data_IF_440445367282
#
_entry.id   IF_440445367282
#
_cell.length_a   1.000
_cell.length_b   1.000
_cell.length_c   1.000
_cell.angle_alpha   90.00
_cell.angle_beta   90.00
_cell.angle_gamma   90.00
#
_symmetry.space_group_name_H-M   'P 1'
#
loop_
_entity.id
_entity.type
_entity.pdbx_description
1 polymer ?
#
# COMPACT_ATOMS: atom_id res chain seq x y z
N UNK A 1 -24.39 30.41 9.79
CA UNK A 1 -23.08 30.63 10.40
C UNK A 1 -22.98 29.45 11.05
N UNK A 2 -22.26 28.10 10.54
CA UNK A 2 -21.83 26.65 10.65
C UNK A 2 -20.36 26.69 11.35
N UNK A 3 -20.81 26.52 12.96
CA UNK A 3 -18.91 26.68 13.67
C UNK A 3 -18.17 25.84 13.46
N UNK A 4 -17.22 25.98 12.43
CA UNK A 4 -15.99 25.38 11.95
C UNK A 4 -15.18 24.66 13.89
N UNK A 5 -15.63 23.89 14.49
CA UNK A 5 -15.10 22.96 15.50
C UNK A 5 -13.85 22.32 14.76
N UNK A 6 -12.77 23.28 14.52
CA UNK A 6 -11.48 23.09 14.29
C UNK A 6 -10.95 22.34 15.64
N UNK A 7 -10.59 21.13 15.91
CA UNK A 7 -9.85 20.22 16.58
C UNK A 7 -8.59 20.88 16.20
N UNK A 8 -8.13 21.57 17.29
CA UNK A 8 -6.29 22.52 17.49
C UNK A 8 -6.18 20.32 18.18
N UNK A 9 -5.90 19.68 17.32
CA UNK A 9 -4.99 18.88 18.17
C UNK A 9 -4.13 19.73 18.45
N UNK A 10 -3.13 19.46 19.49
CA UNK A 10 -2.23 19.98 20.35
C UNK A 10 -1.39 18.83 20.11
N UNK A 11 -0.38 19.03 18.89
CA UNK A 11 0.68 18.44 18.41
C UNK A 11 1.71 18.19 19.72
N UNK A 12 1.15 17.09 20.06
CA UNK A 12 2.11 16.02 21.39
C UNK A 12 3.58 15.60 20.76
N UNK A 13 4.75 16.49 21.32
CA UNK A 13 5.52 16.64 20.30
C UNK A 13 6.52 15.11 19.84
N UNK A 14 5.91 13.68 20.75
CA UNK A 14 6.33 12.54 20.70
C UNK A 14 5.41 11.64 19.92
N UNK A 15 4.47 12.57 19.23
CA UNK A 15 3.25 11.54 18.26
C UNK A 15 4.12 11.18 17.09
N UNK A 16 4.85 9.87 16.76
CA UNK A 16 5.49 9.29 15.73
C UNK A 16 6.10 9.55 15.53
N UNK A 17 7.16 9.28 15.58
CA UNK A 17 8.42 9.61 14.83
C UNK A 17 8.43 8.56 13.17
N UNK A 18 8.28 8.95 12.40
CA UNK A 18 8.18 8.34 11.13
C UNK A 18 8.94 6.80 11.11
N UNK A 19 8.40 5.78 11.30
CA UNK A 19 9.66 4.58 11.12
C UNK A 19 9.24 3.82 9.44
N UNK A 20 10.48 4.29 9.00
CA UNK A 20 10.38 3.30 7.83
C UNK A 20 10.12 1.78 8.05
N UNK A 21 9.03 0.92 6.94
CA UNK A 21 8.78 -0.24 7.13
C UNK A 21 9.81 -1.07 6.44
N UNK A 22 10.05 -1.97 6.78
CA UNK A 22 11.14 -3.12 6.91
C UNK A 22 10.45 -4.39 6.21
N UNK A 23 10.05 -4.35 4.74
CA UNK A 23 9.62 -5.39 4.39
C UNK A 23 9.97 -6.74 4.41
N UNK A 24 11.65 -7.19 3.92
CA UNK A 24 12.39 -7.45 4.48
C UNK A 24 12.12 -8.88 5.43
N UNK A 25 11.53 -8.20 6.62
CA UNK A 25 11.62 -8.68 8.00
C UNK A 25 10.13 -9.44 8.35
N UNK A 26 8.97 -9.41 6.96
CA UNK A 26 8.01 -9.94 7.26
C UNK A 26 8.05 -11.05 6.72
N UNK A 27 7.12 -12.28 7.50
CA UNK A 27 7.12 -13.69 7.12
C UNK A 27 6.83 -13.83 5.60
N UNK A 28 5.92 -12.90 5.50
CA UNK A 28 5.33 -13.03 3.38
C UNK A 28 6.43 -12.90 2.74
N UNK A 29 7.23 -12.05 2.71
CA UNK A 29 8.71 -11.47 2.04
C UNK A 29 9.56 -12.25 2.01
N UNK A 30 9.61 -12.93 3.10
CA UNK A 30 10.79 -14.26 3.47
C UNK A 30 10.74 -15.56 2.20
N UNK A 31 9.07 -16.31 2.46
CA UNK A 31 8.81 -16.62 1.90
C UNK A 31 8.66 -16.77 0.55
N UNK A 32 8.35 -15.27 0.17
CA UNK A 32 7.98 -15.28 -1.46
C UNK A 32 9.55 -15.13 -2.20
N UNK A 33 10.71 -14.36 -1.33
CA UNK A 33 12.36 -14.65 -1.90
C UNK A 33 12.65 -15.76 -1.72
N UNK A 34 12.34 -16.47 -0.79
CA UNK A 34 13.00 -17.64 -0.99
C UNK A 34 12.43 -19.00 -2.14
N UNK A 35 11.38 -18.99 -2.00
CA UNK A 35 10.89 -19.75 -2.87
C UNK A 35 10.35 -19.70 -4.08
N UNK A 36 10.03 -18.69 -4.16
CA UNK A 36 9.51 -17.86 -5.49
C UNK A 36 10.51 -18.24 -6.92
N UNK A 37 11.90 -18.47 -6.84
CA UNK A 37 12.52 -18.45 -8.02
C UNK A 37 12.65 -19.83 -8.46
N UNK A 38 12.40 -21.26 -7.62
CA UNK A 38 12.55 -22.08 -7.51
C UNK A 38 11.13 -22.38 -8.08
N UNK A 39 9.79 -22.15 -7.52
CA UNK A 39 8.56 -22.06 -8.25
C UNK A 39 8.90 -22.05 -9.59
N UNK A 40 9.65 -20.37 -10.24
CA UNK A 40 9.29 -20.47 -11.28
C UNK A 40 9.98 -21.19 -12.15
N UNK A 41 10.80 -21.82 -11.63
CA UNK A 41 11.87 -22.75 -12.37
C UNK A 41 11.14 -23.95 -12.63
N UNK A 42 10.58 -24.44 -11.90
CA UNK A 42 9.64 -25.76 -11.72
C UNK A 42 8.49 -25.84 -12.71
N UNK A 43 7.63 -24.70 -12.61
CA UNK A 43 6.50 -24.16 -13.48
C UNK A 43 7.29 -24.10 -15.34
N UNK A 44 8.22 -23.46 -15.55
CA UNK A 44 9.09 -23.56 -17.18
C UNK A 44 9.93 -24.69 -17.18
N UNK A 45 10.33 -25.55 -16.54
CA UNK A 45 10.65 -27.07 -17.09
C UNK A 45 9.33 -28.25 -16.98
N UNK A 46 8.03 -27.80 -16.23
CA UNK A 46 7.08 -28.53 -16.63
C UNK A 46 5.91 -27.83 -18.56
N UNK A 47 6.85 -26.84 -18.76
CA UNK A 47 6.22 -25.91 -20.38
C UNK A 47 5.32 -25.12 -19.91
N UNK A 48 4.99 -24.60 -18.67
CA UNK A 48 4.27 -24.05 -17.81
C UNK A 48 4.43 -22.86 -17.29
N UNK A 49 5.12 -21.92 -18.17
CA UNK A 49 5.38 -20.79 -17.68
C UNK A 49 4.73 -19.76 -17.07
N UNK A 50 4.72 -19.32 -15.61
CA UNK A 50 3.98 -18.18 -15.46
C UNK A 50 3.63 -16.83 -16.45
N UNK A 51 2.31 -16.42 -16.48
CA UNK A 51 2.44 -15.22 -17.25
C UNK A 51 2.91 -14.06 -16.96
N UNK A 52 3.72 -13.17 -17.74
CA UNK A 52 4.45 -12.53 -17.73
C UNK A 52 3.98 -11.18 -16.47
N UNK A 53 2.31 -11.06 -16.33
CA UNK A 53 2.00 -9.92 -15.54
C UNK A 53 2.20 -10.75 -13.82
N UNK A 54 2.38 -12.24 -13.60
CA UNK A 54 2.42 -12.92 -12.69
C UNK A 54 3.83 -12.89 -12.06
N UNK A 55 5.19 -13.05 -13.04
CA UNK A 55 6.29 -12.67 -12.68
C UNK A 55 6.39 -11.47 -12.21
N UNK A 56 6.01 -10.43 -12.69
CA UNK A 56 6.00 -8.93 -12.80
C UNK A 56 5.53 -8.66 -11.48
N UNK A 57 4.34 -9.34 -10.55
CA UNK A 57 3.73 -9.00 -9.71
C UNK A 57 4.43 -9.64 -8.47
N UNK A 58 5.10 -10.37 -8.38
CA UNK A 58 6.31 -10.91 -7.42
C UNK A 58 7.65 -10.26 -7.46
N UNK A 59 8.03 -10.63 -8.72
CA UNK A 59 8.95 -9.05 -8.56
C UNK A 59 8.90 -7.74 -7.88
N UNK A 60 8.06 -7.09 -8.44
CA UNK A 60 7.87 -5.92 -7.71
C UNK A 60 7.24 -6.18 -6.78
N UNK A 61 6.73 -7.10 -5.96
CA UNK A 61 6.61 -6.88 -4.24
C UNK A 61 7.94 -7.12 -3.87
N UNK A 62 8.63 -8.08 -4.04
CA UNK A 62 10.48 -7.74 -3.01
C UNK A 62 11.20 -6.58 -3.78
N UNK A 63 10.52 -5.69 -4.42
CA UNK A 63 11.22 -4.41 -4.61
C UNK A 63 10.37 -3.66 -3.59
N UNK A 64 9.26 -3.80 -3.25
CA UNK A 64 8.42 -2.84 -2.60
C UNK A 64 8.61 -2.31 -1.42
N UNK A 65 8.94 -1.04 -1.19
CA UNK A 65 9.10 -0.07 0.19
C UNK A 65 10.33 -0.71 0.68
N UNK A 66 11.49 -1.02 -0.26
CA UNK A 66 13.23 -0.74 -0.12
C UNK A 66 13.56 0.03 -0.37
N UNK A 67 14.64 0.83 -0.08
CA UNK A 67 15.47 2.07 0.15
C UNK A 67 16.03 1.66 -1.48
N UNK A 68 16.72 0.72 -1.61
CA UNK A 68 17.89 0.24 -2.73
C UNK A 68 17.37 -0.02 -4.06
N UNK A 69 15.75 0.10 -4.12
CA UNK A 69 15.04 0.29 -5.21
C UNK A 69 14.16 1.52 -5.77
N UNK A 70 14.55 2.92 -4.89
CA UNK A 70 14.49 4.06 -5.11
C UNK A 70 13.27 4.78 -4.12
N UNK A 71 13.84 5.78 -3.84
CA UNK A 71 12.98 6.59 -2.75
C UNK A 71 12.61 7.77 -2.92
N UNK A 72 12.07 9.33 -2.63
CA UNK A 72 11.67 10.17 -2.09
C UNK A 72 12.32 10.52 -0.96
N UNK A 73 13.14 11.72 -1.12
CA UNK A 73 13.37 12.21 0.26
C UNK A 73 12.23 13.57 0.18
N UNK A 74 12.32 13.88 1.18
CA UNK A 74 11.22 15.01 1.70
C UNK A 74 11.77 15.53 3.02
N UNK A 75 11.46 16.35 2.50
CA UNK A 75 12.23 17.32 3.60
C UNK A 75 11.08 18.62 3.91
N UNK A 76 10.86 19.11 5.03
CA UNK A 76 10.11 20.32 5.54
C UNK A 76 10.63 21.65 5.39
N UNK A 77 9.86 22.67 4.50
CA UNK A 77 10.83 23.64 4.28
C UNK A 77 11.15 24.21 5.46
N UNK A 78 9.80 24.57 6.57
CA UNK A 78 10.23 25.22 7.95
C UNK A 78 11.01 24.69 9.28
N UNK A 79 11.30 23.36 9.37
CA UNK A 79 12.34 22.59 10.43
C UNK A 79 13.34 21.55 9.57
N UNK A 80 12.98 21.85 8.71
CA UNK A 80 14.31 21.03 7.67
C UNK A 80 14.16 19.33 8.52
N UNK A 81 13.45 19.10 9.00
CA UNK A 81 13.18 17.55 9.20
C UNK A 81 13.22 16.89 7.53
N UNK A 82 14.11 15.92 7.63
CA UNK A 82 14.54 15.05 6.37
C UNK A 82 13.75 13.29 6.44
N UNK A 83 12.99 13.01 5.65
CA UNK A 83 12.77 11.61 6.00
C UNK A 83 12.54 10.87 4.02
N UNK A 84 13.21 9.70 4.64
CA UNK A 84 13.39 8.86 2.97
C UNK A 84 12.03 8.21 3.09
N UNK A 85 11.21 8.02 1.99
CA UNK A 85 10.01 6.69 1.80
C UNK A 85 9.91 6.52 0.65
N UNK A 86 10.62 5.04 0.44
CA UNK A 86 10.84 4.40 -0.15
C UNK A 86 9.75 4.08 -1.31
N UNK A 87 10.03 4.04 -2.38
CA UNK A 87 8.66 3.68 -3.47
C UNK A 87 8.21 2.45 -2.85
N UNK A 88 6.53 2.32 -3.90
CA UNK A 88 5.96 1.46 -3.54
C UNK A 88 5.58 0.68 -5.14
N UNK A 89 5.40 -0.72 -5.33
CA UNK A 89 4.61 -1.49 -6.20
C UNK A 89 3.60 -0.94 -6.52
N UNK A 90 2.36 -0.27 -6.07
CA UNK A 90 0.92 0.16 -6.13
C UNK A 90 -0.20 -1.37 -6.79
N UNK A 91 0.75 -2.09 -6.82
CA UNK A 91 -0.09 -3.20 -7.55
C UNK A 91 -1.52 -4.15 -7.16
N UNK A 92 -2.36 -4.53 -7.45
CA UNK A 92 -3.40 -5.10 -6.69
C UNK A 92 -3.28 -6.11 -6.28
N UNK A 93 -2.24 -7.21 -6.73
CA UNK A 93 -2.08 -8.31 -6.26
C UNK A 93 -1.72 -8.13 -4.69
N UNK A 94 -0.72 -9.64 -4.30
CA UNK A 94 -1.01 -9.55 -2.76
C UNK A 94 -0.17 -9.12 -2.04
N UNK A 95 0.62 -7.65 -2.33
CA UNK A 95 1.52 -6.88 -1.70
C UNK A 95 0.37 -5.78 -0.64
N UNK A 96 0.91 -6.65 0.61
CA UNK A 96 0.04 -5.86 2.28
C UNK A 96 0.00 -4.53 2.15
N UNK A 97 1.31 -3.97 2.29
CA UNK A 97 1.31 -2.32 1.77
C UNK A 97 0.98 -1.54 1.48
N UNK A 98 1.20 -2.02 0.02
CA UNK A 98 0.24 -1.37 -0.84
C UNK A 98 -1.77 -1.34 -0.93
N UNK A 99 -1.88 -3.07 -0.53
CA UNK A 99 -3.38 -3.20 -0.32
C UNK A 99 -3.71 -1.85 0.64
N UNK A 100 -3.14 -2.52 2.05
CA UNK A 100 -3.41 -1.48 3.07
C UNK A 100 -3.31 -0.02 2.65
N UNK A 101 -2.49 0.49 2.06
CA UNK A 101 -2.43 2.05 1.61
C UNK A 101 -3.64 2.09 1.06
N UNK A 102 -4.25 1.26 -0.19
CA UNK A 102 -5.15 1.51 -0.80
C UNK A 102 -6.74 1.72 -0.23
N UNK A 103 -6.68 0.86 0.63
CA UNK A 103 -7.74 0.75 2.03
C UNK A 103 -8.38 1.85 2.29
N UNK A 104 -7.20 2.14 3.18
CA UNK A 104 -7.07 3.33 3.73
C UNK A 104 -7.45 4.74 3.22
N UNK A 105 -6.59 4.65 1.96
CA UNK A 105 -7.17 6.24 0.61
C UNK A 105 -8.15 6.06 0.85
N UNK A 106 -9.10 4.64 0.01
CA UNK A 106 -10.06 4.64 -0.29
C UNK A 106 -11.65 5.05 0.79
N UNK A 107 -10.80 4.27 1.96
CA UNK A 107 -11.75 4.80 3.29
C UNK A 107 -11.88 6.31 3.66
N UNK A 108 -10.91 6.93 3.89
CA UNK A 108 -10.77 8.25 3.70
C UNK A 108 -11.56 9.43 2.10
N UNK A 109 -11.47 8.83 0.99
CA UNK A 109 -12.51 9.14 0.09
C UNK A 109 -14.16 8.89 0.08
N UNK A 110 -14.04 8.06 0.36
CA UNK A 110 -15.75 7.60 1.33
C UNK A 110 -16.54 8.75 2.13
N UNK A 111 -15.30 8.42 3.29
CA UNK A 111 -15.49 8.83 4.50
C UNK A 111 -15.93 10.84 3.86
N UNK A 112 -14.68 11.37 3.73
CA UNK A 112 -14.83 12.58 3.37
C UNK A 112 -15.57 13.16 1.90
N UNK A 113 -16.04 12.21 0.76
CA UNK A 113 -16.28 13.16 -0.35
C UNK A 113 -17.76 12.45 -0.68
N UNK A 114 -17.65 11.26 -0.38
CA UNK A 114 -18.77 10.45 -0.64
C UNK A 114 -19.88 9.81 0.26
N UNK A 115 -19.40 9.66 1.10
CA UNK A 115 -20.86 9.18 2.40
C UNK A 115 -21.55 10.58 2.82
N UNK A 116 -22.78 10.16 3.20
CA UNK A 116 -23.28 11.28 3.70
C UNK A 116 -22.94 11.43 5.40
N UNK A 117 -22.99 12.37 6.03
CA UNK A 117 -22.92 12.84 7.08
C UNK A 117 -23.60 12.17 8.26
N UNK A 118 -24.42 10.85 8.28
CA UNK A 118 -25.20 10.37 9.04
C UNK A 118 -25.18 8.94 9.43
N UNK A 119 -25.39 8.26 10.76
CA UNK A 119 -24.92 7.15 11.27
C UNK A 119 -25.38 6.05 10.34
N UNK A 120 -24.44 4.70 9.80
CA UNK A 120 -24.54 4.45 9.20
C UNK A 120 -23.64 2.74 9.68
N UNK A 121 -24.84 1.57 9.75
CA UNK A 121 -24.65 0.76 10.55
C UNK A 121 -23.13 -0.24 9.61
N UNK A 122 -24.15 -0.30 8.35
CA UNK A 122 -23.55 -1.23 7.09
C UNK A 122 -23.86 -0.32 5.78
N UNK A 123 -22.25 -0.36 4.88
CA UNK A 123 -22.37 0.20 3.55
C UNK A 123 -22.37 -0.69 2.12
N UNK A 124 -22.75 -0.81 1.50
CA UNK A 124 -22.05 -2.25 0.48
C UNK A 124 -22.38 -1.44 -1.06
N UNK A 125 -21.06 -1.41 -1.59
CA UNK A 125 -20.83 -0.92 -2.92
C UNK A 125 -20.77 -2.60 -3.96
N UNK A 126 -21.55 -2.44 -4.77
CA UNK A 126 -21.96 -3.17 -5.70
C UNK A 126 -21.89 -2.88 -7.18
N UNK A 127 -21.19 -3.56 -7.91
CA UNK A 127 -20.62 -3.22 -9.42
C UNK A 127 -21.40 -4.08 -10.06
N UNK A 128 -22.09 -3.38 -11.47
CA UNK A 128 -22.98 -3.74 -12.28
C UNK A 128 -21.80 -5.21 -12.80
N UNK A 129 -22.48 -6.23 -13.03
CA UNK A 129 -21.91 -7.77 -13.50
C UNK A 129 -20.75 -6.95 -14.80
N UNK A 130 -20.63 -6.53 -15.92
CA UNK A 130 -19.98 -6.54 -16.62
C UNK A 130 -18.42 -5.37 -15.82
N UNK A 131 -18.29 -4.70 -14.64
CA UNK A 131 -17.76 -3.96 -14.69
C UNK A 131 -16.99 -4.66 -13.21
N UNK A 132 -17.10 -5.85 -12.82
CA UNK A 132 -16.51 -6.60 -11.62
C UNK A 132 -15.40 -7.49 -12.45
N UNK A 133 -14.62 -7.46 -13.60
CA UNK A 133 -13.79 -8.18 -13.98
C UNK A 133 -12.69 -6.95 -14.44
N UNK A 134 -13.05 -5.90 -14.31
CA UNK A 134 -12.58 -4.46 -14.75
C UNK A 134 -10.94 -4.34 -13.65
#
# INVERSE_FOLDING_TARGET
MPHVAARTASRDRDTGRYQSHRPEQTLLYQIVDEYYPAFAALMAEQGKELPGYVQREFEEFLQCGRLEHGFLRVRCESCHAEHLVAFSCKRRGFCPSCGARRMAESAALLVDEVLPEQPMRQWVLSFPFQLRFL
#
